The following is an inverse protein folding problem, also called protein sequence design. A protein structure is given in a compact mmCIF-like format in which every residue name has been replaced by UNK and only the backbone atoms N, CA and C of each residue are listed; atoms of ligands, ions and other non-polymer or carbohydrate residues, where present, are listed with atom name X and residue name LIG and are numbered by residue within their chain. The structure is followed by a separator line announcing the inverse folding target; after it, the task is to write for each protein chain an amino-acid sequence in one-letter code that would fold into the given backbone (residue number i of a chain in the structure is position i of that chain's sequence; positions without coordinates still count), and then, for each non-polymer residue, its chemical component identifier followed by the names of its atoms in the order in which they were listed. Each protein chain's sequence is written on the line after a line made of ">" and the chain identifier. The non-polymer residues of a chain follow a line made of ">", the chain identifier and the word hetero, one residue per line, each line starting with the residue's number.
data_IF_582517346530
#
_entry.id   IF_582517346530
#
_cell.length_a   1.000
_cell.length_b   1.000
_cell.length_c   1.000
_cell.angle_alpha   90.00
_cell.angle_beta   90.00
_cell.angle_gamma   90.00
#
_symmetry.space_group_name_H-M   'P 1'
#
loop_
_entity.id
_entity.type
_entity.pdbx_description
1 polymer ?
#
# COMPACT_ATOMS: atom_id res chain seq x y z
N UNK A 1 38.37 9.01 14.87
CA UNK A 1 38.60 7.91 14.02
C UNK A 1 37.69 6.64 14.20
N UNK A 2 36.42 6.31 13.82
CA UNK A 2 35.74 5.64 14.16
C UNK A 2 35.71 4.51 13.53
N UNK A 3 36.65 3.43 13.97
CA UNK A 3 36.82 1.90 13.27
C UNK A 3 36.01 1.32 13.96
N UNK A 4 34.64 1.35 13.85
CA UNK A 4 33.72 -0.13 14.10
C UNK A 4 33.77 -0.51 13.20
N UNK A 5 34.54 -1.86 12.16
CA UNK A 5 34.28 -2.69 11.31
C UNK A 5 33.91 -3.80 11.92
N UNK A 6 32.75 -3.98 11.76
CA UNK A 6 31.89 -5.33 11.87
C UNK A 6 32.21 -5.89 10.67
N UNK A 7 32.55 -7.32 11.18
CA UNK A 7 33.08 -8.14 9.55
C UNK A 7 32.44 -9.69 10.39
N UNK A 8 31.56 -10.05 9.19
CA UNK A 8 30.46 -11.66 9.39
C UNK A 8 31.60 -12.46 9.02
N UNK A 9 32.25 -13.74 9.34
CA UNK A 9 32.89 -14.39 8.76
C UNK A 9 31.70 -16.00 9.18
N UNK A 10 31.86 -16.35 7.61
CA UNK A 10 30.86 -17.31 7.58
C UNK A 10 31.87 -18.34 8.26
N UNK A 11 30.86 -19.10 9.21
CA UNK A 11 30.89 -19.95 10.48
C UNK A 11 32.00 -21.58 10.28
N UNK A 12 31.24 -22.04 8.45
CA UNK A 12 32.42 -22.81 8.42
C UNK A 12 34.22 -22.65 7.92
N UNK A 13 34.34 -21.69 7.56
CA UNK A 13 35.65 -21.19 7.56
C UNK A 13 36.47 -20.92 9.11
N UNK A 14 35.32 -20.21 10.10
CA UNK A 14 36.08 -20.22 11.63
C UNK A 14 35.90 -21.92 12.28
N UNK A 15 35.24 -22.56 11.96
CA UNK A 15 35.20 -23.90 12.12
C UNK A 15 36.52 -24.82 11.58
N UNK A 16 36.88 -24.61 10.00
CA UNK A 16 37.69 -25.34 9.76
C UNK A 16 39.28 -24.76 10.01
N UNK A 17 39.55 -23.15 10.38
CA UNK A 17 40.44 -22.83 10.86
C UNK A 17 40.50 -23.47 12.40
N UNK A 18 39.52 -23.79 13.22
CA UNK A 18 39.78 -24.64 14.26
C UNK A 18 40.23 -25.62 13.86
N UNK A 19 40.28 -26.48 12.90
CA UNK A 19 40.76 -28.16 12.94
C UNK A 19 41.97 -27.49 12.56
N UNK A 20 42.84 -27.18 11.72
CA UNK A 20 44.35 -27.44 11.83
C UNK A 20 45.27 -26.89 13.13
N UNK A 21 44.60 -26.74 14.48
CA UNK A 21 45.49 -27.21 15.50
C UNK A 21 44.93 -28.80 16.21
N UNK A 22 46.12 -29.61 16.22
CA UNK A 22 46.42 -30.78 16.47
C UNK A 22 45.86 -31.23 18.20
N UNK A 23 45.57 -30.29 18.93
CA UNK A 23 45.60 -29.98 20.24
C UNK A 23 43.96 -29.14 19.91
N UNK A 24 43.36 -29.60 21.02
CA UNK A 24 41.89 -28.85 20.91
C UNK A 24 42.06 -28.07 22.75
N UNK A 25 42.32 -26.64 22.12
CA UNK A 25 42.71 -25.80 23.49
C UNK A 25 40.86 -24.86 23.76
N UNK A 26 40.40 -25.34 24.20
CA UNK A 26 38.93 -24.60 24.33
C UNK A 26 39.06 -23.47 25.30
N UNK A 27 40.11 -22.22 24.75
CA UNK A 27 40.05 -21.50 25.78
C UNK A 27 39.46 -20.10 24.53
N UNK A 28 38.96 -19.24 25.70
CA UNK A 28 38.08 -18.13 24.80
C UNK A 28 39.60 -17.01 24.30
N UNK A 29 40.45 -16.79 25.30
CA UNK A 29 41.78 -15.81 24.61
C UNK A 29 42.17 -16.93 23.27
N UNK A 30 42.70 -18.10 23.24
CA UNK A 30 42.92 -18.50 21.95
C UNK A 30 41.93 -18.75 21.07
N UNK A 31 40.55 -19.30 20.80
CA UNK A 31 39.44 -18.62 19.67
C UNK A 31 39.51 -17.33 19.22
N UNK A 32 39.69 -15.97 20.53
CA UNK A 32 40.08 -14.92 19.73
C UNK A 32 41.15 -14.85 19.31
N UNK A 33 42.07 -15.02 19.59
CA UNK A 33 43.35 -14.83 18.46
C UNK A 33 43.78 -15.45 17.30
N UNK A 34 42.94 -17.00 17.35
CA UNK A 34 42.89 -17.47 16.15
C UNK A 34 41.95 -16.89 15.12
N UNK A 35 40.56 -16.07 15.70
CA UNK A 35 39.74 -15.71 14.77
C UNK A 35 40.86 -13.75 14.49
N UNK A 36 40.89 -13.61 15.23
CA UNK A 36 41.66 -12.11 15.20
C UNK A 36 42.69 -12.34 13.81
N UNK A 37 43.78 -13.66 14.65
CA UNK A 37 44.98 -13.83 12.95
C UNK A 37 43.72 -14.30 11.77
N UNK A 38 42.43 -15.05 11.89
CA UNK A 38 42.03 -15.50 10.71
C UNK A 38 41.97 -13.76 9.99
N UNK A 39 41.01 -12.90 10.66
CA UNK A 39 40.97 -11.35 9.97
C UNK A 39 42.26 -10.65 9.41
N UNK A 40 43.14 -11.05 9.55
CA UNK A 40 44.50 -10.26 8.49
C UNK A 40 45.07 -11.08 7.92
N UNK A 41 44.68 -12.07 8.09
CA UNK A 41 44.95 -13.82 6.65
C UNK A 41 44.12 -13.75 5.89
N UNK A 42 42.63 -13.60 5.72
CA UNK A 42 41.94 -13.71 4.84
C UNK A 42 41.27 -12.08 4.80
N UNK A 43 40.75 -11.66 3.06
CA UNK A 43 40.57 -10.58 2.42
C UNK A 43 39.08 -10.43 2.80
N UNK A 44 38.80 -10.14 4.15
CA UNK A 44 37.02 -10.20 4.43
C UNK A 44 36.71 -8.65 4.35
N UNK A 45 35.37 -8.46 3.58
CA UNK A 45 34.88 -7.80 3.13
C UNK A 45 34.33 -7.15 4.61
N UNK A 46 34.30 -5.60 4.74
CA UNK A 46 33.22 -5.44 5.75
C UNK A 46 31.78 -5.53 5.87
N UNK A 47 31.16 -5.83 6.98
CA UNK A 47 29.96 -6.08 6.87
C UNK A 47 28.57 -4.91 6.28
N UNK A 48 28.53 -5.38 4.92
CA UNK A 48 28.19 -4.11 4.08
C UNK A 48 26.56 -4.09 4.50
N UNK A 49 26.47 -2.50 4.60
CA UNK A 49 25.29 -1.47 4.72
C UNK A 49 24.19 -1.96 4.01
N UNK A 50 24.66 -2.86 2.70
CA UNK A 50 23.98 -3.48 2.06
C UNK A 50 23.06 -4.65 2.16
N UNK A 51 23.36 -5.64 3.54
CA UNK A 51 22.55 -6.08 4.50
C UNK A 51 21.30 -5.50 5.04
N UNK A 52 21.31 -4.37 5.36
CA UNK A 52 20.39 -3.60 5.93
C UNK A 52 19.37 -2.85 5.10
N UNK A 53 20.23 -2.41 3.55
CA UNK A 53 19.13 -2.10 2.62
C UNK A 53 18.53 -3.02 1.80
N UNK A 54 18.88 -4.01 1.97
CA UNK A 54 17.97 -5.27 0.90
C UNK A 54 16.96 -6.20 2.02
N UNK A 55 16.95 -5.95 3.46
CA UNK A 55 16.62 -6.32 4.70
C UNK A 55 14.97 -5.34 4.43
N UNK A 56 15.39 -3.60 4.43
CA UNK A 56 14.30 -2.96 4.36
C UNK A 56 13.65 -3.56 3.13
N UNK A 57 14.29 -3.10 1.85
CA UNK A 57 13.67 -3.25 0.85
C UNK A 57 12.04 -4.88 0.88
N UNK A 58 13.11 -5.89 1.61
CA UNK A 58 12.24 -6.94 2.10
C UNK A 58 11.00 -7.06 2.97
N UNK A 59 11.28 -5.77 3.68
CA UNK A 59 10.04 -5.24 4.84
C UNK A 59 8.85 -4.55 3.89
N UNK A 60 9.55 -3.76 3.51
CA UNK A 60 8.32 -2.54 2.61
C UNK A 60 7.73 -3.81 1.37
N UNK A 61 8.29 -4.54 0.80
CA UNK A 61 7.64 -4.92 -0.49
C UNK A 61 6.73 -5.86 0.24
N UNK A 62 6.98 -7.03 1.39
CA UNK A 62 5.58 -7.35 2.21
C UNK A 62 4.63 -6.78 2.90
N UNK A 63 5.01 -5.48 2.95
CA UNK A 63 4.32 -4.61 3.97
C UNK A 63 3.19 -4.42 2.51
N UNK A 64 3.64 -3.68 1.96
CA UNK A 64 2.88 -3.55 0.44
C UNK A 64 2.14 -4.44 0.02
N UNK A 65 2.31 -6.09 -0.09
CA UNK A 65 1.69 -7.20 -0.33
C UNK A 65 0.45 -7.53 0.57
N UNK A 66 1.34 -7.13 2.15
CA UNK A 66 -0.29 -7.43 2.80
C UNK A 66 -1.21 -6.65 2.80
N UNK A 67 -0.66 -4.96 2.52
CA UNK A 67 -1.74 -3.88 2.61
C UNK A 67 -2.83 -3.95 1.10
N UNK A 68 -1.62 -4.87 0.00
CA UNK A 68 -2.94 -4.75 -1.13
C UNK A 68 -3.80 -5.80 -0.38
N UNK A 69 -3.48 -6.88 0.02
CA UNK A 69 -4.63 -7.56 0.25
C UNK A 69 -6.01 -7.15 1.19
N UNK A 70 -5.28 -6.68 2.07
CA UNK A 70 -6.51 -5.67 2.56
C UNK A 70 -7.33 -5.04 2.15
N UNK A 71 -6.73 -3.96 1.22
CA UNK A 71 -7.39 -3.04 -0.11
C UNK A 71 -8.19 -4.04 -1.20
N UNK A 72 -7.68 -5.44 -1.47
CA UNK A 72 -8.47 -6.41 -2.43
C UNK A 72 -9.82 -6.22 -1.23
N UNK A 73 -9.67 -6.85 0.03
CA UNK A 73 -10.85 -7.53 1.20
C UNK A 73 -11.69 -6.28 0.88
N UNK A 74 -11.92 -4.98 0.95
CA UNK A 74 -12.12 -4.12 1.42
C UNK A 74 -13.05 -3.64 0.16
N UNK A 75 -11.96 -3.53 -0.54
CA UNK A 75 -13.02 -2.96 -2.11
C UNK A 75 -14.12 -4.18 -2.37
N UNK A 76 -14.04 -5.58 -2.23
CA UNK A 76 -14.68 -6.30 -2.05
C UNK A 76 -16.31 -6.41 -1.03
N UNK A 77 -15.88 -5.88 0.13
CA UNK A 77 -16.89 -5.24 0.90
C UNK A 77 -17.75 -4.31 0.57
N UNK A 78 -16.77 -3.37 -0.52
CA UNK A 78 -17.52 -1.94 -0.20
C UNK A 78 -18.36 -2.21 -1.77
N UNK A 79 -18.01 -3.36 -2.77
CA UNK A 79 -18.74 -3.47 -3.53
C UNK A 79 -19.88 -4.60 -3.53
N UNK A 80 -20.04 -5.43 -2.67
CA UNK A 80 -21.24 -6.21 -1.78
C UNK A 80 -22.32 -5.28 -0.99
N UNK A 81 -21.59 -4.04 -0.41
CA UNK A 81 -22.29 -3.04 0.26
C UNK A 81 -22.97 -2.12 -1.00
N UNK A 82 -22.38 -1.87 -1.75
CA UNK A 82 -22.89 -1.01 -3.07
C UNK A 82 -24.10 -1.40 -4.00
N UNK A 83 -23.91 -2.83 -3.85
CA UNK A 83 -24.99 -3.49 -4.94
C UNK A 83 -25.95 -3.80 -4.24
N UNK A 84 -26.51 -3.44 -3.04
CA UNK A 84 -26.95 -3.20 -2.09
C UNK A 84 -27.82 -1.91 -1.73
N UNK A 85 -27.28 -0.90 -2.22
CA UNK A 85 -27.83 0.35 -2.27
C UNK A 85 -27.51 1.16 -3.56
N UNK A 86 -26.84 1.22 -4.28
CA UNK A 86 -27.20 1.85 -5.18
C UNK A 86 -26.38 1.21 -6.61
N UNK A 87 -26.43 -0.44 -7.00
CA UNK A 87 -25.81 -1.01 -7.89
C UNK A 87 -25.83 0.12 -9.50
N UNK A 88 -26.64 0.42 -10.10
CA UNK A 88 -26.39 1.25 -11.11
C UNK A 88 -25.17 2.36 -11.03
N UNK A 89 -24.63 2.40 -9.58
CA UNK A 89 -23.49 3.46 -10.11
C UNK A 89 -22.34 2.47 -10.49
N UNK A 90 -22.34 1.45 -10.78
CA UNK A 90 -21.42 0.50 -11.86
C UNK A 90 -21.10 1.42 -12.74
N UNK A 91 -20.08 1.98 -13.53
CA UNK A 91 -19.57 2.39 -14.28
C UNK A 91 -19.90 3.59 -14.83
N UNK A 92 -20.37 4.39 -13.69
CA UNK A 92 -20.09 5.93 -13.85
C UNK A 92 -18.93 6.72 -13.58
N UNK A 93 -18.20 6.28 -13.17
CA UNK A 93 -16.61 6.47 -13.31
C UNK A 93 -16.03 5.60 -14.04
N UNK A 94 -14.83 5.28 -14.72
CA UNK A 94 -13.95 4.82 -15.49
C UNK A 94 -13.47 3.79 -14.42
N UNK A 95 -13.05 4.45 -13.38
CA UNK A 95 -12.64 3.30 -12.21
C UNK A 95 -13.26 3.61 -10.86
N UNK A 96 -14.36 2.44 -10.68
CA UNK A 96 -14.87 2.81 -9.37
C UNK A 96 -14.41 3.38 -8.23
N UNK A 97 -13.40 2.91 -8.19
CA UNK A 97 -12.33 2.67 -6.66
C UNK A 97 -11.91 4.28 -6.59
N UNK A 98 -12.30 5.26 -7.95
CA UNK A 98 -11.10 6.55 -8.11
C UNK A 98 -11.23 7.40 -6.76
N UNK A 99 -10.38 7.94 -6.60
CA UNK A 99 -10.72 9.10 -5.40
C UNK A 99 -11.96 9.88 -5.75
N UNK A 100 -12.19 10.71 -6.81
CA UNK A 100 -13.21 11.45 -7.24
C UNK A 100 -14.21 10.37 -6.71
N UNK A 101 -14.72 9.25 -7.49
CA UNK A 101 -15.94 7.91 -7.45
C UNK A 101 -15.82 7.66 -5.79
N UNK A 102 -15.00 7.84 -5.27
CA UNK A 102 -15.35 7.12 -3.80
C UNK A 102 -15.46 8.48 -2.84
N UNK A 103 -15.35 9.35 -3.39
CA UNK A 103 -15.29 10.96 -2.37
C UNK A 103 -16.85 11.60 -2.75
N UNK A 104 -17.85 11.05 -3.82
CA UNK A 104 -18.92 11.74 -4.40
C UNK A 104 -19.57 10.24 -3.66
N UNK A 105 -19.56 9.30 -3.59
CA UNK A 105 -20.11 8.39 -2.87
C UNK A 105 -19.99 8.49 -1.40
N UNK A 106 -18.84 9.32 -0.72
CA UNK A 106 -18.98 9.54 0.57
C UNK A 106 -19.70 10.30 0.81
N UNK A 107 -20.15 11.20 0.21
CA UNK A 107 -21.20 12.70 0.41
C UNK A 107 -22.21 12.25 -0.28
N UNK A 108 -22.63 11.62 -1.21
CA UNK A 108 -24.12 11.20 -1.61
C UNK A 108 -23.77 9.73 -2.25
N UNK A 109 -24.32 8.55 -0.98
CA UNK A 109 -24.03 7.26 -1.03
C UNK A 109 -25.40 6.84 -1.40
N UNK A 110 -26.60 7.23 -1.98
CA UNK A 110 -27.48 7.00 -1.95
C UNK A 110 -28.36 7.81 -3.56
N UNK A 111 -29.30 6.85 -4.14
CA UNK A 111 -29.54 7.37 -5.59
C UNK A 111 -30.48 8.39 -5.44
N UNK A 112 -31.12 8.33 -4.34
CA UNK A 112 -32.07 9.30 -3.61
C UNK A 112 -31.38 10.55 -3.86
N UNK A 113 -30.50 10.64 -3.02
CA UNK A 113 -29.39 12.06 -2.49
C UNK A 113 -29.12 12.72 -3.94
N UNK A 114 -28.94 11.75 -4.87
CA UNK A 114 -28.26 12.21 -6.25
C UNK A 114 -29.92 12.42 -7.33
N UNK A 115 -30.30 12.42 -6.71
CA UNK A 115 -31.86 12.89 -8.03
C UNK A 115 -32.58 13.99 -6.94
N UNK A 116 -31.84 14.33 -6.26
CA UNK A 116 -32.31 15.58 -5.41
C UNK A 116 -31.51 16.43 -5.78
N UNK A 117 -30.00 16.30 -6.27
CA UNK A 117 -29.39 17.41 -6.83
C UNK A 117 -29.91 17.23 -8.43
N UNK A 118 -29.35 19.15 -8.94
CA UNK A 118 -29.35 19.38 -10.36
C UNK A 118 -27.93 18.84 -10.69
N UNK A 119 -28.17 18.26 -12.15
CA UNK A 119 -26.85 18.12 -12.79
C UNK A 119 -25.48 19.03 -12.66
N UNK A 120 -26.18 20.81 -12.66
CA UNK A 120 -25.02 21.47 -12.46
C UNK A 120 -24.26 21.18 -11.52
N UNK A 121 -24.96 21.06 -9.85
CA UNK A 121 -24.39 20.48 -8.79
C UNK A 121 -24.24 18.96 -8.80
N UNK A 122 -24.00 18.56 -9.36
CA UNK A 122 -23.03 17.01 -9.65
C UNK A 122 -22.24 17.23 -10.36
N UNK A 123 -22.02 18.11 -11.22
CA UNK A 123 -21.06 18.19 -12.05
C UNK A 123 -19.81 19.35 -11.35
N UNK A 124 -20.79 20.36 -10.24
CA UNK A 124 -19.40 20.89 -10.01
C UNK A 124 -19.23 20.08 -8.59
N UNK A 125 -19.43 19.10 -8.16
CA UNK A 125 -19.00 18.19 -7.05
C UNK A 125 -18.15 17.24 -7.35
N UNK A 126 -18.45 16.77 -8.47
CA UNK A 126 -17.21 15.86 -9.15
C UNK A 126 -15.78 17.06 -9.90
N UNK A 127 -16.19 17.54 -10.19
CA UNK A 127 -15.05 18.61 -10.44
C UNK A 127 -14.41 19.25 -9.64
N UNK A 128 -14.62 19.38 -8.19
CA UNK A 128 -13.75 19.69 -6.96
C UNK A 128 -13.43 18.55 -6.48
N UNK A 129 -13.57 17.59 -7.14
CA UNK A 129 -12.54 16.29 -6.77
C UNK A 129 -12.04 15.66 -7.55
N UNK A 130 -12.02 16.01 -8.87
CA UNK A 130 -11.15 15.79 -10.19
C UNK A 130 -9.73 16.84 -9.77
N UNK A 131 -10.00 18.15 -9.25
CA UNK A 131 -9.09 19.39 -9.21
C UNK A 131 -8.85 20.01 -11.04
N UNK A 132 -7.66 20.15 -10.90
CA UNK A 132 -7.11 20.20 -12.56
C UNK A 132 -7.57 19.08 -13.63
N UNK A 133 -7.32 17.82 -13.30
CA UNK A 133 -7.05 16.82 -13.74
C UNK A 133 -7.96 15.77 -14.95
N UNK A 134 -9.32 16.62 -15.02
CA UNK A 134 -10.08 16.66 -15.87
C UNK A 134 -10.98 17.81 -16.62
N UNK A 135 -11.55 17.69 -17.66
CA UNK A 135 -12.03 18.61 -18.24
C UNK A 135 -14.11 18.90 -17.94
N UNK A 136 -14.14 19.94 -17.92
CA UNK A 136 -15.31 20.52 -17.44
C UNK A 136 -16.30 19.71 -18.25
N UNK A 137 -16.36 19.16 -19.72
CA UNK A 137 -16.98 18.29 -20.50
C UNK A 137 -16.79 16.55 -19.78
N UNK A 138 -15.76 16.55 -19.46
CA UNK A 138 -16.29 15.10 -18.58
C UNK A 138 -16.51 15.14 -17.46
N UNK A 139 -16.32 16.22 -16.73
CA UNK A 139 -17.64 16.22 -15.40
C UNK A 139 -18.89 16.51 -15.70
N UNK A 140 -19.45 16.84 -17.15
CA UNK A 140 -21.14 16.97 -17.19
C UNK A 140 -21.44 15.38 -18.05
N UNK A 141 -20.25 15.11 -19.01
CA UNK A 141 -20.62 13.66 -19.45
C UNK A 141 -20.64 12.54 -18.05
N UNK A 142 -20.20 12.62 -16.62
CA UNK A 142 -19.96 11.66 -15.86
C UNK A 142 -21.39 12.31 -14.62
N UNK A 143 -22.00 13.05 -14.86
CA UNK A 143 -22.92 13.72 -14.50
C UNK A 143 -24.30 13.44 -14.62
N UNK A 144 -24.27 13.73 -16.40
CA UNK A 144 -25.47 12.77 -16.96
C UNK A 144 -25.63 11.21 -16.82
N UNK A 145 -24.15 10.88 -17.08
CA UNK A 145 -24.67 8.99 -16.90
C UNK A 145 -24.76 9.12 -15.31
N UNK A 146 -24.38 9.74 -14.57
CA UNK A 146 -24.77 9.52 -12.82
C UNK A 146 -26.05 9.41 -12.56
N UNK A 147 -26.88 10.84 -13.52
CA UNK A 147 -28.02 10.84 -13.17
C UNK A 147 -29.05 9.61 -13.90
N UNK A 148 -28.66 9.11 -15.05
CA UNK A 148 -29.33 8.30 -15.56
C UNK A 148 -29.37 6.67 -14.75
N UNK A 149 -28.45 6.46 -14.03
CA UNK A 149 -27.92 5.36 -13.17
C UNK A 149 -28.77 5.43 -11.85
N UNK A 150 -29.23 6.88 -11.39
CA UNK A 150 -29.72 6.94 -10.76
C UNK A 150 -30.90 6.82 -10.98
N UNK A 151 -31.64 7.16 -12.20
CA UNK A 151 -32.86 7.26 -12.39
C UNK A 151 -33.28 5.56 -12.75
N UNK A 152 -32.41 4.70 -13.27
CA UNK A 152 -32.37 2.96 -13.07
C UNK A 152 -32.71 2.36 -12.13
N UNK A 153 -32.26 3.05 -11.13
CA UNK A 153 -31.73 2.29 -10.12
C UNK A 153 -32.65 1.64 -9.08
N UNK A 154 -32.68 0.35 -9.07
CA UNK A 154 -34.06 -0.29 -7.98
C UNK A 154 -34.12 0.13 -6.63
N UNK A 155 -33.19 0.76 -6.14
CA UNK A 155 -32.92 1.12 -4.78
C UNK A 155 -33.28 2.66 -4.38
N UNK A 156 -34.16 3.55 -4.17
CA UNK A 156 -34.00 4.70 -4.11
C UNK A 156 -33.08 5.28 -2.52
N UNK A 157 -33.93 4.49 -1.49
CA UNK A 157 -33.40 4.57 -0.26
C UNK A 157 -32.87 2.97 -0.09
N UNK A 158 -31.91 3.13 1.45
CA UNK A 158 -31.27 1.66 1.81
C UNK A 158 -32.37 1.33 2.84
N UNK A 159 -32.43 0.12 2.49
CA UNK A 159 -33.23 -0.58 3.34
C UNK A 159 -32.79 -1.07 5.04
N UNK A 160 -31.58 -0.60 4.99
CA UNK A 160 -30.52 -0.84 6.02
C UNK A 160 -29.82 0.57 6.60
N UNK A 161 -29.46 1.29 7.66
CA UNK A 161 -28.94 2.27 7.67
C UNK A 161 -27.52 1.41 7.93
N UNK A 162 -27.71 0.84 8.44
CA UNK A 162 -26.33 -0.01 8.84
C UNK A 162 -25.40 -0.09 7.48
N UNK A 163 -26.11 -0.27 6.67
CA UNK A 163 -24.86 -0.54 5.24
C UNK A 163 -24.41 0.89 4.87
N UNK A 164 -25.21 2.28 5.07
CA UNK A 164 -24.65 3.38 4.88
C UNK A 164 -23.26 4.21 5.65
N UNK A 165 -23.58 3.21 7.21
CA UNK A 165 -22.65 3.28 8.03
C UNK A 165 -20.72 2.70 7.60
N UNK A 166 -21.28 1.04 7.36
CA UNK A 166 -20.44 0.56 6.25
C UNK A 166 -19.86 0.95 5.53
N UNK A 167 -20.12 1.22 4.80
CA UNK A 167 -20.26 2.08 3.28
C UNK A 167 -19.34 3.03 3.94
N UNK A 168 -19.56 3.83 4.58
CA UNK A 168 -18.81 5.23 4.64
C UNK A 168 -17.25 4.85 5.47
N UNK A 169 -17.72 3.78 6.14
CA UNK A 169 -16.16 3.39 6.62
C UNK A 169 -15.23 2.50 5.73
N UNK A 170 -15.62 1.86 4.97
CA UNK A 170 -15.14 1.54 3.83
C UNK A 170 -14.32 1.83 2.74
N UNK A 171 -15.33 3.01 2.37
CA UNK A 171 -14.75 4.15 1.59
C UNK A 171 -13.93 4.81 2.64
N UNK A 172 -13.89 5.47 3.70
CA UNK A 172 -12.49 5.84 4.23
C UNK A 172 -11.03 5.10 4.37
N UNK A 173 -11.70 3.45 4.51
CA UNK A 173 -10.26 2.70 4.56
C UNK A 173 -9.53 2.78 2.75
N UNK A 174 -10.34 2.55 2.24
CA UNK A 174 -10.06 2.35 0.89
C UNK A 174 -9.33 3.72 0.00
N UNK A 175 -9.61 4.57 0.26
CA UNK A 175 -8.85 5.71 0.33
C UNK A 175 -7.55 5.95 0.93
N UNK A 176 -7.66 5.67 2.77
CA UNK A 176 -6.51 5.43 3.42
C UNK A 176 -5.23 4.76 2.41
N UNK A 177 -5.87 3.35 2.16
CA UNK A 177 -4.86 1.99 1.23
C UNK A 177 -4.17 2.63 0.24
N UNK A 178 -5.32 3.33 -0.74
CA UNK A 178 -4.67 4.17 -1.84
C UNK A 178 -3.19 5.11 -1.19
N UNK A 179 -3.29 5.81 -0.27
CA UNK A 179 -2.59 6.80 0.26
C UNK A 179 -1.43 6.06 0.75
N UNK A 180 -1.25 5.21 1.41
CA UNK A 180 -0.68 4.18 2.05
C UNK A 180 0.35 3.59 1.12
N UNK A 181 -0.23 3.02 0.16
CA UNK A 181 0.30 1.82 -0.85
C UNK A 181 1.34 2.94 -1.85
N UNK A 182 0.76 4.24 -1.97
CA UNK A 182 1.66 5.57 -3.02
C UNK A 182 2.88 5.46 -1.79
N UNK A 183 2.65 5.93 -0.78
CA UNK A 183 3.32 6.17 -0.08
C UNK A 183 4.56 5.40 0.15
N UNK A 184 4.44 3.69 0.09
CA UNK A 184 4.87 2.91 0.30
C UNK A 184 6.13 2.56 -1.22
N UNK A 185 4.88 2.40 -2.65
CA UNK A 185 5.77 2.45 -3.87
C UNK A 185 6.73 3.88 -3.58
N UNK A 186 6.68 5.05 -3.28
CA UNK A 186 7.64 5.84 -3.37
C UNK A 186 9.44 5.46 -2.51
N UNK A 187 8.82 4.75 -1.41
CA UNK A 187 9.84 4.29 -0.45
C UNK A 187 10.42 3.46 -1.29
N UNK A 188 10.44 2.04 -1.76
CA UNK A 188 10.81 1.36 -2.41
C UNK A 188 11.66 1.46 -3.60
N UNK A 189 10.62 2.69 -4.54
CA UNK A 189 11.66 3.70 -5.62
C UNK A 189 12.64 4.22 -5.06
N UNK A 190 12.64 4.86 -4.07
CA UNK A 190 13.64 5.94 -3.31
C UNK A 190 14.81 4.92 -2.66
N UNK A 191 14.50 3.42 -2.56
CA UNK A 191 15.22 2.85 -2.23
C UNK A 191 16.32 1.77 -3.27
N UNK A 192 15.25 1.74 -4.47
CA UNK A 192 16.07 0.84 -5.49
C UNK A 192 16.56 2.34 -6.18
N UNK A 193 16.43 3.28 -6.30
CA UNK A 193 17.97 4.39 -7.20
C UNK A 193 18.62 4.76 -6.42
N UNK A 194 18.91 3.96 -4.93
CA UNK A 194 20.15 4.20 -4.20
C UNK A 194 21.15 3.56 -4.00
N UNK A 195 20.59 1.96 -4.52
CA UNK A 195 21.25 0.83 -4.71
C UNK A 195 22.00 0.54 -5.45
#
# INVERSE_FOLDING_TARGET
>A
MDFNVECVINPLISHNAKKTNLRRLKTDAADAHLLGTLFYKEEFEPYKKRGQHLMNLRYLTRQHESLTGMYVQAKLQFQAILDQVFPEYHGVFGDLYSKVSLRFLALHPTSKEVLEMSELEITTAIGRFTGRGRSVSWCLECAEILGAAAKRNPFKETAFSSHLISMQLLIKLLLQYQDHLADLNKSIEALLAVG
#
